data_IF_937107016862
#
_entry.id   IF_937107016862
#
_cell.length_a   1.000
_cell.length_b   1.000
_cell.length_c   1.000
_cell.angle_alpha   90.00
_cell.angle_beta   90.00
_cell.angle_gamma   90.00
#
_symmetry.space_group_name_H-M   'P 1'
#
loop_
_entity.id
_entity.type
_entity.pdbx_description
1 polymer ?
#
# COMPACT_ATOMS: atom_id res chain seq x y z
N UNK A 1 -39.39 14.74 -36.46
CA UNK A 1 -39.37 13.11 -37.08
C UNK A 1 -38.33 12.49 -36.09
N UNK A 2 -39.61 12.27 -35.06
CA UNK A 2 -39.49 10.55 -34.91
C UNK A 2 -38.45 9.57 -34.44
N UNK A 3 -38.70 9.04 -33.04
CA UNK A 3 -39.37 8.19 -32.08
C UNK A 3 -38.61 6.65 -32.62
N UNK A 4 -38.17 6.19 -31.54
CA UNK A 4 -37.85 4.65 -31.00
C UNK A 4 -36.62 3.82 -31.86
N UNK A 5 -36.31 3.15 -30.88
CA UNK A 5 -36.19 1.93 -30.46
C UNK A 5 -35.78 1.75 -28.99
N UNK A 6 -36.81 1.19 -28.54
CA UNK A 6 -36.07 0.82 -27.13
C UNK A 6 -36.04 -1.30 -27.40
N UNK A 7 -35.12 -1.47 -26.34
CA UNK A 7 -35.34 -2.98 -26.52
C UNK A 7 -34.67 -3.57 -25.35
N UNK A 8 -35.39 -4.05 -24.22
CA UNK A 8 -35.50 -4.91 -23.13
C UNK A 8 -35.99 -6.46 -23.19
N UNK A 9 -35.28 -7.32 -22.97
CA UNK A 9 -35.95 -8.43 -22.73
C UNK A 9 -34.64 -9.36 -21.90
N UNK A 10 -34.30 -9.68 -20.45
CA UNK A 10 -35.38 -10.88 -19.87
C UNK A 10 -34.44 -11.87 -20.35
N UNK A 11 -33.99 -12.48 -19.48
CA UNK A 11 -33.45 -13.76 -19.29
C UNK A 11 -33.10 -14.60 -17.96
N UNK A 12 -33.43 -15.13 -17.02
CA UNK A 12 -33.26 -15.56 -15.77
C UNK A 12 -33.24 -17.32 -16.08
N UNK A 13 -32.55 -17.89 -14.74
CA UNK A 13 -31.54 -19.09 -14.06
C UNK A 13 -31.42 -20.34 -14.92
N UNK A 14 -30.81 -20.76 -13.86
CA UNK A 14 -30.44 -22.31 -13.75
C UNK A 14 -28.62 -22.93 -13.98
N UNK A 15 -28.01 -24.00 -13.86
CA UNK A 15 -28.83 -24.43 -12.47
C UNK A 15 -27.19 -25.16 -11.64
N UNK A 16 -27.53 -25.60 -10.71
CA UNK A 16 -26.85 -26.84 -9.91
C UNK A 16 -25.51 -27.45 -10.31
N UNK A 17 -24.85 -27.49 -9.41
CA UNK A 17 -23.62 -29.25 -9.35
C UNK A 17 -24.02 -29.37 -8.19
N UNK A 18 -24.31 -30.02 -7.51
CA UNK A 18 -24.35 -30.90 -6.15
C UNK A 18 -22.96 -30.68 -5.10
N UNK A 19 -23.05 -31.45 -3.91
CA UNK A 19 -22.16 -31.69 -3.27
C UNK A 19 -21.55 -32.97 -3.14
N UNK A 20 -20.26 -33.14 -2.83
CA UNK A 20 -20.13 -34.65 -1.78
C UNK A 20 -19.63 -34.21 -0.63
N UNK A 21 -20.49 -34.50 0.85
CA UNK A 21 -19.87 -34.51 2.21
C UNK A 21 -19.64 -35.99 2.27
N UNK A 22 -18.28 -36.36 3.25
CA UNK A 22 -18.77 -37.49 3.58
C UNK A 22 -17.56 -37.42 5.10
N UNK A 23 -18.26 -38.45 5.58
CA UNK A 23 -18.08 -38.69 7.37
C UNK A 23 -16.60 -38.25 7.99
N UNK A 24 -16.85 -37.94 9.19
CA UNK A 24 -16.10 -37.86 11.05
C UNK A 24 -14.94 -39.41 10.80
N UNK A 25 -14.47 -39.45 11.63
CA UNK A 25 -14.06 -40.20 12.95
C UNK A 25 -12.97 -39.34 13.80
N UNK A 26 -13.32 -39.73 14.97
CA UNK A 26 -12.95 -39.15 16.42
C UNK A 26 -11.99 -40.56 16.94
N UNK A 27 -10.89 -39.90 17.68
CA UNK A 27 -9.95 -40.89 18.45
C UNK A 27 -9.35 -40.05 19.38
N UNK A 28 -9.07 -40.17 20.67
CA UNK A 28 -8.92 -39.66 21.79
C UNK A 28 -7.38 -40.23 22.68
N UNK A 29 -6.66 -40.08 23.03
CA UNK A 29 -5.79 -39.91 23.70
C UNK A 29 -4.46 -38.30 24.17
N UNK A 30 -4.77 -37.85 25.00
CA UNK A 30 -4.13 -37.78 26.35
C UNK A 30 -2.71 -38.36 26.26
N UNK A 31 -1.61 -38.28 26.65
CA UNK A 31 -0.80 -38.08 27.30
C UNK A 31 0.65 -36.89 28.57
N UNK A 32 0.09 -37.32 29.82
CA UNK A 32 0.57 -36.50 30.82
C UNK A 32 1.96 -36.20 30.75
N UNK A 33 2.29 -35.11 31.40
CA UNK A 33 4.25 -34.92 32.07
C UNK A 33 5.29 -35.41 31.64
N UNK A 34 5.84 -34.88 31.53
CA UNK A 34 7.65 -34.40 32.42
C UNK A 34 7.80 -32.98 32.39
N UNK A 35 8.22 -32.68 33.43
CA UNK A 35 9.03 -30.95 33.49
C UNK A 35 10.57 -31.44 33.01
N UNK A 36 11.20 -30.07 32.39
CA UNK A 36 12.56 -30.03 32.74
C UNK A 36 12.91 -28.65 32.69
N UNK A 37 13.29 -27.89 33.65
CA UNK A 37 14.15 -27.11 34.00
C UNK A 37 14.74 -25.67 33.43
N UNK A 38 14.64 -24.94 34.30
CA UNK A 38 14.84 -23.59 33.76
C UNK A 38 16.13 -23.24 32.85
N UNK A 39 15.72 -22.26 32.02
CA UNK A 39 16.63 -21.45 31.56
C UNK A 39 16.36 -19.77 31.97
N UNK A 40 17.18 -19.15 32.85
CA UNK A 40 16.63 -17.69 32.77
C UNK A 40 17.87 -17.23 31.60
N UNK A 41 16.95 -17.24 30.44
CA UNK A 41 17.45 -16.06 29.39
C UNK A 41 17.06 -14.16 29.50
N UNK A 42 17.85 -13.65 30.25
CA UNK A 42 18.13 -12.54 30.50
C UNK A 42 18.18 -11.84 28.54
N UNK A 43 17.26 -11.64 28.31
CA UNK A 43 17.54 -11.21 26.91
C UNK A 43 17.53 -9.23 27.21
N UNK A 44 18.86 -8.89 27.68
CA UNK A 44 18.63 -7.16 27.75
C UNK A 44 19.46 -7.22 26.19
N UNK A 45 17.79 -6.82 25.77
CA UNK A 45 17.79 -6.23 24.16
C UNK A 45 17.60 -5.12 24.41
N UNK A 46 19.26 -4.38 24.29
CA UNK A 46 19.83 -2.80 24.05
C UNK A 46 19.08 -2.51 22.29
N UNK A 47 18.38 -2.65 21.75
CA UNK A 47 17.90 -2.08 20.82
C UNK A 47 17.18 -0.87 20.90
N UNK A 48 18.45 -0.09 20.71
CA UNK A 48 18.36 1.65 19.84
C UNK A 48 17.30 1.53 18.72
N UNK A 49 16.66 3.16 18.88
CA UNK A 49 15.39 3.33 18.54
C UNK A 49 15.21 3.34 16.53
N UNK A 50 15.23 1.92 16.08
CA UNK A 50 15.36 2.17 14.53
C UNK A 50 14.32 1.60 14.36
N UNK A 51 13.21 1.64 13.32
CA UNK A 51 12.27 0.88 12.51
C UNK A 51 11.51 -0.18 13.29
N UNK A 52 10.42 0.04 13.52
CA UNK A 52 9.79 -0.95 13.81
C UNK A 52 9.13 -1.50 12.06
N UNK A 53 9.90 -2.22 12.30
CA UNK A 53 9.94 -3.47 11.09
C UNK A 53 9.60 -4.71 11.99
N UNK A 54 8.10 -4.98 12.35
CA UNK A 54 7.28 -5.69 13.24
C UNK A 54 7.17 -6.61 11.86
N UNK A 55 7.77 -7.53 11.58
CA UNK A 55 7.88 -8.24 10.39
C UNK A 55 6.55 -9.28 10.66
N UNK A 56 5.55 -8.57 9.28
CA UNK A 56 4.28 -9.39 9.24
C UNK A 56 4.58 -9.40 7.53
N UNK A 57 5.46 -9.76 6.82
CA UNK A 57 5.65 -10.77 6.18
C UNK A 57 5.38 -10.36 4.66
N UNK A 58 5.48 -8.74 4.27
CA UNK A 58 5.11 -8.07 3.26
C UNK A 58 6.32 -7.44 2.36
N UNK A 59 6.64 -7.45 0.81
CA UNK A 59 7.91 -7.29 0.37
C UNK A 59 8.22 -5.30 0.05
N UNK A 60 7.00 -5.02 1.18
CA UNK A 60 7.09 -3.52 0.88
C UNK A 60 6.13 -2.90 1.87
N UNK A 61 6.01 -1.72 1.61
CA UNK A 61 4.84 -1.07 2.66
C UNK A 61 5.50 -0.22 4.41
N UNK A 62 4.63 0.42 5.06
CA UNK A 62 4.78 0.03 6.33
C UNK A 62 4.62 1.58 6.62
N UNK A 63 4.67 2.38 7.97
CA UNK A 63 4.38 3.32 8.63
C UNK A 63 5.90 4.13 8.05
N UNK A 64 5.94 5.26 8.13
CA UNK A 64 6.89 6.43 7.97
C UNK A 64 6.82 7.49 8.17
N UNK A 65 7.36 7.81 9.41
CA UNK A 65 7.22 8.55 10.92
C UNK A 65 8.42 10.07 9.89
N UNK A 66 9.39 9.81 9.05
CA UNK A 66 10.30 10.69 8.97
C UNK A 66 9.78 11.85 7.96
N UNK A 67 9.75 13.28 8.05
CA UNK A 67 9.09 14.76 7.28
C UNK A 67 9.67 14.38 5.60
N UNK A 68 11.09 13.60 5.32
CA UNK A 68 10.92 13.39 3.83
C UNK A 68 11.45 11.61 3.66
N UNK A 69 11.23 11.40 2.99
CA UNK A 69 11.72 9.80 2.59
C UNK A 69 11.42 9.54 0.65
N UNK A 70 12.10 8.55 0.04
CA UNK A 70 11.91 8.12 -1.28
C UNK A 70 11.97 6.73 -1.08
N UNK A 71 10.31 6.15 -2.03
CA UNK A 71 9.81 5.24 -2.41
C UNK A 71 10.02 4.88 -3.33
N UNK A 72 10.53 3.19 -3.47
CA UNK A 72 10.12 2.82 -4.74
C UNK A 72 9.89 1.48 -4.67
N UNK A 73 9.64 0.80 -5.74
CA UNK A 73 9.04 -0.04 -6.33
C UNK A 73 9.59 -1.23 -6.32
N UNK A 74 9.26 -3.08 -5.05
CA UNK A 74 10.48 -3.83 -4.86
C UNK A 74 10.52 -4.54 -6.37
N UNK A 75 11.93 -4.38 -6.41
CA UNK A 75 12.93 -4.35 -7.37
C UNK A 75 13.57 -3.40 -8.35
N UNK A 76 13.03 -2.24 -7.90
CA UNK A 76 13.55 -1.38 -9.07
C UNK A 76 15.33 -1.15 -8.97
N UNK A 77 15.84 -1.24 -10.14
CA UNK A 77 15.11 -0.94 -11.62
C UNK A 77 14.99 -1.93 -12.43
N UNK A 78 15.23 -3.25 -11.92
CA UNK A 78 15.21 -4.36 -12.94
C UNK A 78 13.97 -4.69 -12.59
N UNK A 79 12.92 -4.46 -12.00
CA UNK A 79 11.41 -4.60 -11.88
C UNK A 79 10.51 -5.28 -10.89
N UNK A 80 8.98 -5.00 -10.45
CA UNK A 80 8.76 -5.06 -9.42
C UNK A 80 7.70 -6.47 -9.84
N UNK A 81 7.71 -7.29 -8.55
CA UNK A 81 6.96 -8.74 -9.06
C UNK A 81 5.50 -8.42 -9.27
N UNK A 82 4.73 -9.65 -9.53
CA UNK A 82 3.68 -9.21 -10.11
C UNK A 82 2.46 -9.77 -8.89
N UNK A 83 1.26 -9.57 -9.15
CA UNK A 83 0.49 -9.55 -8.04
C UNK A 83 0.45 -8.92 -6.20
N UNK A 84 1.25 -8.12 -6.08
CA UNK A 84 1.64 -6.77 -5.67
C UNK A 84 1.36 -5.86 -5.23
N UNK A 85 0.73 -5.62 -3.80
CA UNK A 85 0.26 -4.52 -3.35
C UNK A 85 1.24 -3.93 -1.87
N UNK A 86 1.54 -2.56 -2.22
CA UNK A 86 2.59 -1.96 -1.53
C UNK A 86 1.38 -0.87 -0.79
N UNK A 87 1.56 -1.00 0.36
CA UNK A 87 0.73 0.14 0.88
C UNK A 87 2.13 1.20 2.03
N UNK A 88 1.97 2.39 1.60
CA UNK A 88 2.76 3.26 2.72
C UNK A 88 2.32 4.23 3.66
N UNK A 89 2.10 4.20 4.63
CA UNK A 89 1.38 5.64 5.35
C UNK A 89 2.44 6.19 5.88
N UNK A 90 2.51 7.72 5.51
CA UNK A 90 2.98 8.69 6.20
C UNK A 90 2.00 9.25 6.80
N UNK A 91 3.24 9.37 8.14
CA UNK A 91 2.23 10.12 9.74
C UNK A 91 3.30 10.98 10.24
N UNK A 92 3.22 12.14 9.88
CA UNK A 92 4.35 13.70 10.38
C UNK A 92 3.60 14.08 11.34
N UNK A 93 4.25 14.58 11.99
CA UNK A 93 3.87 15.71 13.08
C UNK A 93 2.26 16.74 13.14
N UNK A 94 1.43 16.56 14.01
CA UNK A 94 0.66 17.50 13.76
C UNK A 94 1.17 18.89 13.82
N UNK A 95 2.20 19.57 13.61
CA UNK A 95 2.81 20.76 13.18
C UNK A 95 3.04 20.99 11.43
N UNK A 96 3.04 19.94 10.95
CA UNK A 96 2.87 19.46 9.00
C UNK A 96 1.18 19.94 8.59
N UNK A 97 1.35 20.54 7.57
CA UNK A 97 -0.11 20.73 7.14
C UNK A 97 0.29 20.56 5.04
N UNK A 98 1.08 20.09 4.74
CA UNK A 98 1.61 19.53 3.85
C UNK A 98 2.31 18.60 3.29
N UNK A 99 2.05 17.79 2.77
CA UNK A 99 2.95 16.50 2.12
C UNK A 99 3.06 16.72 0.51
N UNK A 100 4.05 16.82 0.16
CA UNK A 100 4.49 17.19 -1.25
C UNK A 100 5.25 15.82 -1.75
N UNK A 101 4.46 15.60 -2.78
CA UNK A 101 4.76 14.11 -3.67
C UNK A 101 5.56 14.32 -4.85
N UNK A 102 6.46 13.85 -4.96
CA UNK A 102 7.13 14.23 -6.35
C UNK A 102 7.59 13.02 -7.05
N UNK A 103 6.85 12.34 -8.21
CA UNK A 103 6.94 11.51 -8.87
C UNK A 103 8.17 11.66 -9.73
N UNK A 104 9.45 10.91 -9.44
CA UNK A 104 10.84 11.09 -10.23
C UNK A 104 10.78 10.45 -12.09
N UNK A 105 10.20 9.15 -11.76
CA UNK A 105 10.25 7.92 -12.71
C UNK A 105 9.21 7.21 -12.40
N UNK A 106 8.23 6.63 -13.43
CA UNK A 106 7.64 5.71 -13.47
C UNK A 106 7.17 4.85 -14.47
N UNK A 107 8.18 3.50 -14.49
CA UNK A 107 7.47 2.49 -15.48
C UNK A 107 7.10 1.52 -15.14
N UNK A 108 5.48 1.53 -15.04
CA UNK A 108 4.98 0.37 -15.38
C UNK A 108 3.77 0.05 -16.22
N UNK A 109 3.36 -0.85 -16.46
CA UNK A 109 1.97 -1.09 -17.23
C UNK A 109 1.42 -0.64 -17.87
N UNK A 110 1.07 0.12 -19.40
CA UNK A 110 0.20 0.83 -19.71
C UNK A 110 -1.09 0.50 -20.22
N UNK A 111 -1.52 1.61 -19.54
CA UNK A 111 -3.05 1.21 -19.54
C UNK A 111 -3.82 2.93 -19.61
N UNK A 112 -4.80 2.73 -19.92
CA UNK A 112 -5.96 4.22 -20.75
C UNK A 112 -6.28 4.88 -19.16
N UNK A 113 -6.57 4.05 -18.20
CA UNK A 113 -7.17 4.38 -16.84
C UNK A 113 -6.55 3.55 -15.76
N UNK A 114 -5.13 3.12 -16.26
CA UNK A 114 -4.68 2.44 -15.38
C UNK A 114 -4.92 1.43 -13.92
N UNK A 115 -5.85 0.69 -14.25
CA UNK A 115 -6.21 -0.96 -13.94
C UNK A 115 -5.81 -1.72 -13.58
N UNK A 116 -4.14 -2.06 -14.67
CA UNK A 116 -3.71 -3.35 -14.12
C UNK A 116 -2.38 -2.81 -12.73
N UNK A 117 -1.81 -2.06 -13.52
CA UNK A 117 -0.35 -1.87 -12.67
C UNK A 117 -0.84 -0.25 -12.54
N UNK A 118 -0.80 0.45 -11.01
CA UNK A 118 -0.70 1.71 -10.72
C UNK A 118 0.00 1.85 -9.57
N UNK A 119 0.23 3.36 -9.32
CA UNK A 119 0.62 4.32 -8.38
C UNK A 119 -0.53 5.34 -7.67
N UNK A 120 -0.65 5.59 -6.99
CA UNK A 120 -1.83 6.47 -6.36
C UNK A 120 -1.60 7.13 -4.62
N UNK A 121 -1.68 8.30 -4.53
CA UNK A 121 -1.89 8.97 -3.32
C UNK A 121 -3.20 9.05 -2.67
N UNK A 122 -3.02 9.10 -1.61
CA UNK A 122 -4.15 9.64 -0.78
C UNK A 122 -4.51 10.10 0.48
N UNK A 123 -5.14 10.49 0.72
CA UNK A 123 -5.31 11.40 2.16
C UNK A 123 -5.80 10.18 3.30
N UNK A 124 -6.21 11.03 4.20
CA UNK A 124 -6.61 9.90 5.54
C UNK A 124 -7.83 9.71 5.92
N UNK A 125 -8.50 9.90 4.65
CA UNK A 125 -10.21 9.95 4.41
C UNK A 125 -10.09 8.68 3.09
N UNK A 126 -8.98 8.28 3.07
CA UNK A 126 -8.91 7.64 1.37
C UNK A 126 -9.65 8.30 0.35
N UNK A 127 -9.54 9.71 0.36
CA UNK A 127 -9.55 10.26 -0.89
C UNK A 127 -8.39 10.35 -1.98
N UNK A 128 -8.35 9.93 -3.31
CA UNK A 128 -7.29 9.91 -3.86
C UNK A 128 -6.76 11.45 -4.21
N UNK A 129 -5.70 11.88 -3.96
CA UNK A 129 -5.02 13.15 -4.56
C UNK A 129 -4.33 13.06 -6.02
N UNK A 130 -5.09 13.26 -6.81
CA UNK A 130 -4.43 13.23 -7.96
C UNK A 130 -5.45 12.30 -8.61
N UNK A 131 -4.56 11.73 -10.01
CA UNK A 131 -5.32 10.60 -10.79
C UNK A 131 -4.18 9.38 -10.29
N UNK A 132 -4.56 8.00 -10.36
CA UNK A 132 -3.65 6.85 -10.74
C UNK A 132 -2.27 7.15 -12.00
N UNK A 133 -1.22 6.78 -11.66
CA UNK A 133 0.18 6.80 -12.59
C UNK A 133 0.37 5.78 -13.33
N UNK A 134 0.39 5.26 -14.28
CA UNK A 134 0.99 4.08 -15.07
C UNK A 134 1.52 4.37 -16.26
N UNK A 135 2.61 3.77 -17.26
CA UNK A 135 3.31 3.72 -18.02
C UNK A 135 4.23 4.43 -18.13
N UNK A 136 4.93 5.05 -18.84
CA UNK A 136 6.54 5.81 -18.94
C UNK A 136 6.34 7.38 -18.45
N UNK A 137 6.45 7.78 -17.30
CA UNK A 137 6.81 8.67 -16.71
C UNK A 137 8.36 9.32 -16.70
N UNK A 138 8.50 10.20 -17.55
CA UNK A 138 10.03 10.44 -17.23
C UNK A 138 10.39 11.75 -16.86
N UNK A 139 9.19 12.72 -16.77
CA UNK A 139 9.33 13.66 -16.28
C UNK A 139 8.47 14.18 -15.02
N UNK A 140 9.20 14.56 -13.83
CA UNK A 140 8.64 14.55 -13.09
C UNK A 140 7.32 15.24 -12.33
N UNK A 141 6.45 14.53 -11.83
CA UNK A 141 4.96 14.62 -11.66
C UNK A 141 5.02 15.06 -10.14
N UNK A 142 4.46 16.76 -9.65
CA UNK A 142 4.43 17.06 -8.65
C UNK A 142 2.55 17.25 -7.68
N UNK A 143 2.62 16.74 -6.49
CA UNK A 143 1.51 16.26 -6.19
C UNK A 143 1.21 16.46 -4.76
N UNK A 144 0.76 17.76 -4.25
CA UNK A 144 0.33 18.63 -3.08
C UNK A 144 -0.80 18.05 -2.27
N UNK A 145 -0.90 17.15 -1.14
CA UNK A 145 -1.69 16.68 -0.15
C UNK A 145 -1.58 17.61 0.84
N UNK A 146 -3.32 17.99 1.23
CA UNK A 146 -3.21 18.72 2.30
C UNK A 146 -3.80 18.10 3.96
N UNK A 147 -2.47 18.01 4.78
CA UNK A 147 -2.84 17.37 6.38
C UNK A 147 -0.76 17.10 5.90
N UNK A 148 -1.18 15.84 7.42
CA UNK A 148 0.10 15.44 7.83
C UNK A 148 0.35 14.24 7.87
N UNK A 149 -1.26 13.50 7.01
CA UNK A 149 -1.05 12.11 7.07
C UNK A 149 -1.62 11.90 5.43
N UNK A 150 -0.60 10.69 5.00
CA UNK A 150 -1.11 10.28 3.50
C UNK A 150 -0.47 8.70 3.59
N UNK A 151 -1.30 8.09 2.16
CA UNK A 151 -1.56 6.63 2.05
C UNK A 151 -0.64 6.77 0.42
N UNK A 152 -0.23 5.92 0.03
CA UNK A 152 0.53 5.63 -1.09
C UNK A 152 0.76 4.39 -1.16
N UNK A 153 0.15 4.04 -2.19
CA UNK A 153 -0.39 2.73 -2.75
C UNK A 153 -0.12 2.42 -4.24
N UNK A 154 1.26 1.39 -4.64
CA UNK A 154 1.10 0.47 -5.78
C UNK A 154 0.93 -0.58 -5.81
N UNK A 155 -0.24 -0.78 -6.86
CA UNK A 155 -0.51 -2.62 -7.02
C UNK A 155 -0.30 -2.90 -8.70
N UNK A 156 0.33 -3.93 -8.32
CA UNK A 156 0.73 -4.82 -9.91
C UNK A 156 -0.55 -5.61 -9.98
N UNK A 157 -0.27 -6.22 -11.44
CA UNK A 157 -1.33 -7.77 -11.47
C UNK A 157 -0.76 -8.83 -11.97
N UNK A 158 -1.33 -9.97 -12.46
CA UNK A 158 -0.83 -11.17 -12.65
C UNK A 158 0.76 -11.10 -13.75
N UNK A 159 0.68 -10.35 -14.63
CA UNK A 159 1.79 -10.17 -15.74
C UNK A 159 2.27 -8.34 -15.75
N UNK A 160 2.90 -8.39 -17.12
CA UNK A 160 3.53 -7.69 -17.59
C UNK A 160 4.51 -6.56 -16.65
N UNK A 161 4.70 -7.17 -15.94
CA UNK A 161 6.12 -5.87 -14.98
C UNK A 161 7.27 -5.26 -15.85
N UNK A 162 6.96 -3.95 -15.79
CA UNK A 162 8.54 -2.94 -16.23
C UNK A 162 9.44 -2.71 -15.10
N UNK A 163 9.90 -1.38 -14.86
CA UNK A 163 11.40 -1.27 -14.18
C UNK A 163 10.96 -0.88 -12.60
N UNK A 164 9.42 -0.34 -12.78
CA UNK A 164 8.79 0.49 -11.25
C UNK A 164 9.17 1.72 -11.34
N UNK A 165 9.00 2.23 -10.46
CA UNK A 165 9.32 3.51 -9.39
C UNK A 165 10.16 4.01 -8.96
N UNK A 166 10.02 5.03 -8.75
CA UNK A 166 10.76 6.12 -7.56
C UNK A 166 10.13 7.82 -7.57
N UNK A 167 9.80 7.21 -6.25
CA UNK A 167 9.67 8.58 -5.69
C UNK A 167 9.67 9.27 -4.74
N UNK A 168 9.51 10.69 -3.91
CA UNK A 168 10.05 11.41 -3.26
C UNK A 168 8.73 11.97 -2.38
N UNK A 169 8.54 12.23 -1.08
CA UNK A 169 7.58 12.95 -0.05
C UNK A 169 8.17 14.01 0.32
N UNK A 170 7.86 14.89 0.86
CA UNK A 170 8.60 16.33 1.62
C UNK A 170 6.89 17.31 2.46
N UNK A 171 6.88 16.77 3.71
CA UNK A 171 6.25 17.33 4.60
C UNK A 171 6.69 18.62 4.96
N UNK A 172 5.82 19.81 4.77
CA UNK A 172 6.08 20.84 5.00
C UNK A 172 4.94 21.92 6.00
N UNK A 173 6.06 21.99 7.60
CA UNK A 173 5.48 22.74 8.36
C UNK A 173 4.80 24.24 7.90
N UNK A 174 3.30 24.36 8.79
CA UNK A 174 3.15 25.88 8.85
C UNK A 174 4.24 26.43 10.43
N UNK A 175 4.45 26.61 10.26
CA UNK A 175 5.66 27.68 10.81
C UNK A 175 4.49 28.97 11.52
N UNK A 176 3.88 29.19 12.54
CA UNK A 176 3.27 29.96 13.11
C UNK A 176 4.47 31.29 13.35
N UNK A 177 4.40 32.20 12.80
CA UNK A 177 4.81 33.81 12.59
C UNK A 177 6.26 33.41 13.92
N UNK A 178 6.89 33.87 14.08
CA UNK A 178 7.87 34.30 15.27
C UNK A 178 7.13 34.54 16.04
N UNK A 179 7.19 34.20 17.48
CA UNK A 179 7.14 35.00 18.56
C UNK A 179 7.74 36.31 18.84
N UNK A 180 7.50 37.19 18.56
CA UNK A 180 8.14 38.63 18.85
C UNK A 180 8.32 38.86 20.36
N UNK A 181 9.82 37.62 21.06
CA UNK A 181 9.77 37.94 22.51
C UNK A 181 10.50 39.57 22.34
N UNK A 182 9.58 40.45 23.18
CA UNK A 182 9.27 41.81 23.61
C UNK A 182 10.17 42.27 24.78
#
# INVERSE_FOLDING_TARGET
>A
MADKFVSAMTGQPSSDKKGKQMNASSTTANETGTAATNASSRWNVTSSPSTLNENRGGICGGVLASPKGQLMSPGYPAGYPSNTTCRWVIALPSDYRVITFTFHRVYLEEDRNCVYDYIAVYDMLDNQVGQRYCGSIVSPVVKDLKGNVAVVVFSSDSANSKKGFILSYEGRRCLTAPEVDN
#
